data_IF_227692593558
#
_entry.id   IF_227692593558
#
_cell.length_a   1.000
_cell.length_b   1.000
_cell.length_c   1.000
_cell.angle_alpha   90.00
_cell.angle_beta   90.00
_cell.angle_gamma   90.00
#
_symmetry.space_group_name_H-M   'P 1'
#
loop_
_entity.id
_entity.type
_entity.pdbx_description
1 polymer ?
#
# COMPACT_ATOMS: atom_id res chain seq x y z
N UNK A 1 -22.23 -13.41 8.92
CA UNK A 1 -21.35 -14.30 9.15
C UNK A 1 -21.49 -15.45 9.29
N UNK A 2 -22.20 -15.88 10.38
CA UNK A 2 -22.46 -17.60 10.83
C UNK A 2 -22.78 -18.29 9.63
N UNK A 3 -23.98 -17.64 8.86
CA UNK A 3 -24.68 -18.08 7.92
C UNK A 3 -23.84 -18.34 6.47
N UNK A 4 -23.04 -17.77 6.52
CA UNK A 4 -21.97 -17.67 5.39
C UNK A 4 -20.79 -18.93 5.63
N UNK A 5 -20.57 -18.97 7.23
CA UNK A 5 -19.66 -19.78 7.27
C UNK A 5 -20.18 -21.39 7.35
N UNK A 6 -21.41 -21.65 7.64
CA UNK A 6 -22.13 -22.76 7.66
C UNK A 6 -22.68 -23.89 6.06
N UNK A 7 -22.13 -22.46 5.33
CA UNK A 7 -23.09 -22.82 3.71
C UNK A 7 -21.93 -22.08 2.93
N UNK A 8 -20.50 -22.72 2.50
CA UNK A 8 -19.46 -21.96 1.84
C UNK A 8 -19.33 -22.53 0.48
N UNK A 9 -21.23 -23.37 0.11
CA UNK A 9 -20.94 -23.47 -1.53
C UNK A 9 -22.53 -22.18 -1.43
N UNK A 10 -22.56 -21.54 -0.19
CA UNK A 10 -24.25 -20.69 -1.14
C UNK A 10 -23.43 -19.70 -1.39
N UNK A 11 -23.52 -19.20 -2.51
CA UNK A 11 -22.82 -17.98 -3.39
C UNK A 11 -23.14 -16.89 -3.22
N UNK A 12 -24.69 -16.59 -2.97
CA UNK A 12 -25.15 -15.71 -2.79
C UNK A 12 -24.75 -15.08 -1.36
N UNK A 13 -24.98 -16.33 0.38
CA UNK A 13 -24.59 -15.71 1.05
C UNK A 13 -22.95 -15.00 1.14
N UNK A 14 -21.94 -15.62 0.38
CA UNK A 14 -20.75 -15.32 0.51
C UNK A 14 -20.43 -13.98 -0.54
N UNK A 15 -21.32 -13.90 -0.72
CA UNK A 15 -21.14 -12.05 -1.83
C UNK A 15 -22.03 -11.41 -0.42
N UNK A 16 -23.10 -11.64 0.01
CA UNK A 16 -23.61 -10.38 1.07
C UNK A 16 -22.40 -10.08 2.19
N UNK A 17 -21.71 -11.43 2.38
CA UNK A 17 -20.61 -11.44 3.52
C UNK A 17 -19.79 -10.69 3.06
N UNK A 18 -18.98 -10.83 1.62
CA UNK A 18 -17.89 -9.97 0.75
C UNK A 18 -18.19 -8.64 0.74
N UNK A 19 -19.67 -7.99 0.17
CA UNK A 19 -20.37 -6.81 0.37
C UNK A 19 -20.18 -5.98 1.59
N UNK A 20 -20.53 -7.26 2.91
CA UNK A 20 -20.70 -5.93 4.46
C UNK A 20 -19.02 -6.16 5.00
N UNK A 21 -18.31 -6.59 4.69
CA UNK A 21 -16.93 -6.59 5.05
C UNK A 21 -16.44 -5.64 4.48
N UNK A 22 -16.70 -5.28 2.77
CA UNK A 22 -16.19 -4.02 2.48
C UNK A 22 -16.29 -2.84 2.49
N UNK A 23 -17.64 -2.72 3.16
CA UNK A 23 -18.47 -1.62 3.26
C UNK A 23 -18.20 -1.20 4.85
N UNK A 24 -17.83 -2.45 6.10
CA UNK A 24 -17.19 -2.30 6.88
C UNK A 24 -15.36 -1.33 7.26
N UNK A 25 -14.89 -2.29 5.79
CA UNK A 25 -13.76 -1.68 5.85
C UNK A 25 -13.31 -0.12 5.53
N UNK A 26 -14.33 0.09 4.19
CA UNK A 26 -14.55 1.29 3.82
C UNK A 26 -15.31 2.27 5.31
N UNK A 27 -15.97 2.05 5.97
CA UNK A 27 -16.52 2.43 6.90
C UNK A 27 -15.36 2.77 8.41
N UNK A 28 -14.06 2.03 8.03
CA UNK A 28 -13.00 2.50 8.99
C UNK A 28 -13.01 1.35 9.86
N UNK A 29 -13.90 0.49 9.87
CA UNK A 29 -13.70 -0.51 11.29
C UNK A 29 -12.96 -1.86 10.71
N UNK A 30 -11.47 -1.59 11.32
CA UNK A 30 -11.05 -2.79 10.88
C UNK A 30 -10.27 -3.01 9.73
N UNK A 31 -10.18 -2.15 8.75
CA UNK A 31 -10.03 -2.33 7.50
C UNK A 31 -9.44 -3.45 6.73
N UNK A 32 -7.67 -3.59 7.55
CA UNK A 32 -7.09 -4.28 7.19
C UNK A 32 -7.51 -5.95 7.39
N UNK A 33 -8.26 -6.83 8.55
CA UNK A 33 -8.82 -7.19 8.94
C UNK A 33 -10.15 -7.08 7.59
N UNK A 34 -10.80 -6.74 7.27
CA UNK A 34 -12.08 -6.68 6.60
C UNK A 34 -11.63 -6.88 4.69
N UNK A 35 -10.83 -6.10 5.01
CA UNK A 35 -10.28 -6.78 2.94
C UNK A 35 -9.76 -7.47 3.02
N UNK A 36 -8.82 -7.97 3.95
CA UNK A 36 -8.11 -9.55 3.91
C UNK A 36 -8.99 -10.85 4.03
N UNK A 37 -10.73 -10.56 5.05
CA UNK A 37 -11.21 -11.82 4.68
C UNK A 37 -11.97 -11.92 3.58
N UNK A 38 -12.51 -10.35 3.19
CA UNK A 38 -13.42 -10.00 2.01
C UNK A 38 -12.41 -11.10 0.46
N UNK A 39 -10.85 -10.49 0.36
CA UNK A 39 -10.29 -11.35 -0.34
C UNK A 39 -10.25 -12.17 -0.68
N UNK A 40 -10.04 -13.33 1.12
CA UNK A 40 -9.62 -14.14 0.82
C UNK A 40 -11.00 -15.32 -0.13
N UNK A 41 -12.09 -15.02 0.65
CA UNK A 41 -13.25 -15.19 -0.15
C UNK A 41 -13.67 -15.32 -1.32
N UNK A 42 -13.09 -14.00 -1.86
CA UNK A 42 -13.59 -13.51 -3.00
C UNK A 42 -12.48 -14.52 -4.26
N UNK A 43 -11.15 -14.55 -3.56
CA UNK A 43 -10.20 -15.32 -3.57
C UNK A 43 -10.12 -16.82 -4.23
N UNK A 44 -11.18 -17.58 -3.29
CA UNK A 44 -11.44 -19.18 -3.00
C UNK A 44 -12.75 -19.24 -4.14
N UNK A 45 -13.89 -18.31 -4.38
CA UNK A 45 -14.29 -18.68 -5.12
C UNK A 45 -14.51 -18.11 -6.09
N UNK A 46 -13.33 -17.48 -7.23
CA UNK A 46 -12.46 -16.93 -7.86
C UNK A 46 -11.95 -18.23 -8.84
N UNK A 47 -11.21 -19.08 -8.10
CA UNK A 47 -10.44 -20.09 -8.24
C UNK A 47 -11.42 -21.29 -8.37
N UNK A 48 -12.53 -21.34 -7.72
CA UNK A 48 -13.58 -22.91 -7.93
C UNK A 48 -14.23 -21.91 -9.32
N UNK A 49 -14.27 -21.15 -10.04
CA UNK A 49 -15.09 -20.65 -10.97
C UNK A 49 -16.65 -19.99 -10.37
N UNK A 50 -16.72 -20.11 -9.20
CA UNK A 50 -18.18 -19.39 -9.05
C UNK A 50 -18.67 -17.95 -9.19
N UNK A 51 -17.56 -17.25 -9.28
CA UNK A 51 -18.01 -16.08 -9.80
C UNK A 51 -18.28 -15.60 -11.17
N UNK A 52 -19.48 -14.99 -11.41
CA UNK A 52 -19.60 -14.42 -12.56
C UNK A 52 -18.49 -13.21 -13.02
N UNK A 53 -18.47 -12.76 -14.41
CA UNK A 53 -17.33 -12.24 -14.70
C UNK A 53 -17.43 -10.52 -14.04
N UNK A 54 -18.65 -10.53 -13.84
CA UNK A 54 -18.80 -8.88 -13.25
C UNK A 54 -17.72 -8.69 -12.00
N UNK A 55 -18.75 -10.08 -10.85
CA UNK A 55 -18.19 -10.63 -10.02
C UNK A 55 -16.53 -10.94 -10.04
N UNK A 56 -15.88 -11.14 -10.45
CA UNK A 56 -14.24 -11.66 -11.03
C UNK A 56 -13.47 -10.13 -10.75
N UNK A 57 -14.32 -9.22 -11.43
CA UNK A 57 -13.86 -7.66 -11.02
C UNK A 57 -13.79 -7.55 -9.66
N UNK A 58 -14.01 -7.96 -8.93
CA UNK A 58 -14.09 -7.27 -7.56
C UNK A 58 -12.78 -7.79 -6.80
N UNK A 59 -11.97 -8.88 -6.73
CA UNK A 59 -11.09 -9.45 -6.69
C UNK A 59 -10.05 -8.16 -6.67
N UNK A 60 -9.85 -7.61 -8.24
CA UNK A 60 -8.70 -6.79 -8.13
C UNK A 60 -8.97 -5.45 -7.34
N UNK A 61 -9.95 -5.18 -7.45
CA UNK A 61 -10.58 -3.89 -6.46
C UNK A 61 -10.40 -3.81 -5.50
N UNK A 62 -10.35 -5.19 -4.54
CA UNK A 62 -10.69 -5.71 -3.27
C UNK A 62 -8.98 -5.24 -2.94
N UNK A 63 -8.27 -6.19 -4.01
CA UNK A 63 -6.62 -6.33 -3.64
C UNK A 63 -6.01 -5.00 -3.54
N UNK A 64 -6.83 -4.25 -4.35
CA UNK A 64 -6.39 -2.40 -4.91
C UNK A 64 -6.20 -1.43 -3.53
N UNK A 65 -7.83 -1.90 -2.93
CA UNK A 65 -8.23 -1.23 -1.82
C UNK A 65 -6.67 -2.31 -0.42
N UNK A 66 -6.91 -2.95 -0.30
CA UNK A 66 -5.81 -3.55 0.79
C UNK A 66 -4.83 -2.79 0.75
N UNK A 67 -4.14 -3.31 -0.50
CA UNK A 67 -2.47 -2.57 -1.09
C UNK A 67 -2.39 -0.95 -0.68
N UNK A 68 -3.74 -0.11 -0.86
CA UNK A 68 -3.86 1.36 -0.64
C UNK A 68 -3.88 1.41 0.86
N UNK A 69 -4.70 0.47 1.28
CA UNK A 69 -4.43 0.79 3.51
C UNK A 69 -3.16 0.52 3.78
N UNK A 70 -2.13 -0.63 3.49
CA UNK A 70 -1.20 -0.73 3.52
C UNK A 70 -0.17 0.13 3.25
N UNK A 71 -0.47 0.80 2.30
CA UNK A 71 0.70 1.91 1.99
C UNK A 71 0.46 3.18 2.60
N UNK A 72 -0.85 3.47 3.05
CA UNK A 72 -1.22 4.51 3.82
C UNK A 72 -0.93 4.46 5.14
N UNK A 73 -0.31 3.33 5.88
CA UNK A 73 -0.37 2.83 6.84
C UNK A 73 1.09 3.23 6.85
N UNK A 74 1.82 2.71 5.66
CA UNK A 74 3.51 3.17 5.83
C UNK A 74 4.13 4.25 5.83
N UNK A 75 3.21 4.98 5.32
CA UNK A 75 3.39 6.92 5.53
C UNK A 75 2.98 6.98 6.86
N UNK A 76 2.01 6.82 7.51
CA UNK A 76 1.49 7.17 9.05
C UNK A 76 2.77 6.53 9.71
N UNK A 77 3.43 5.51 9.87
CA UNK A 77 4.35 4.70 10.74
C UNK A 77 5.77 5.27 10.61
N UNK A 78 5.65 6.49 9.28
CA UNK A 78 7.17 7.01 9.65
C UNK A 78 7.21 7.81 10.32
N UNK A 79 5.98 8.43 10.66
CA UNK A 79 5.70 9.51 11.59
C UNK A 79 6.17 8.92 12.82
N UNK A 80 5.40 7.95 13.05
CA UNK A 80 5.54 7.80 14.00
C UNK A 80 6.72 6.83 14.99
N UNK A 81 8.02 7.35 13.52
CA UNK A 81 9.64 6.65 14.03
C UNK A 81 9.52 4.94 13.83
N UNK A 82 8.22 4.53 13.47
CA UNK A 82 8.46 3.01 13.48
C UNK A 82 8.65 2.64 12.11
N UNK A 83 10.02 2.79 12.04
CA UNK A 83 10.88 2.09 10.50
C UNK A 83 10.87 1.30 10.20
N UNK A 84 10.99 0.27 11.21
CA UNK A 84 10.54 -1.21 10.64
C UNK A 84 9.10 -1.33 10.11
N UNK A 85 8.32 -0.87 11.40
CA UNK A 85 7.11 -1.32 10.76
C UNK A 85 5.90 -0.77 9.40
N UNK A 86 6.95 0.64 9.22
CA UNK A 86 6.62 1.37 8.02
C UNK A 86 6.96 0.36 6.55
N UNK A 87 8.13 -0.02 6.96
CA UNK A 87 8.50 -0.89 5.59
C UNK A 87 7.96 -2.97 5.81
N UNK A 88 7.60 -3.18 6.98
CA UNK A 88 6.37 -4.26 6.92
C UNK A 88 4.94 -3.75 5.89
N UNK A 89 4.65 -2.37 6.21
CA UNK A 89 3.16 -2.03 5.41
C UNK A 89 4.13 -1.81 4.23
N UNK A 90 4.92 -1.30 3.72
CA UNK A 90 5.19 -1.02 2.43
C UNK A 90 5.45 -2.58 1.56
N UNK A 91 6.01 -3.08 2.41
CA UNK A 91 6.08 -5.06 1.08
C UNK A 91 4.67 -5.46 1.50
N UNK A 92 4.12 -5.52 2.60
CA UNK A 92 2.71 -5.93 2.38
C UNK A 92 1.89 -5.32 1.03
N UNK A 93 1.91 -4.07 0.87
CA UNK A 93 0.99 -3.25 0.24
C UNK A 93 1.35 -3.60 -1.29
N UNK A 94 2.93 -3.13 -1.52
CA UNK A 94 3.81 -3.78 -2.85
C UNK A 94 3.73 -5.09 -2.92
N UNK A 95 3.38 -6.33 -2.03
CA UNK A 95 3.29 -7.61 -2.17
C UNK A 95 1.70 -7.91 -2.91
N UNK A 96 0.80 -6.92 -2.92
CA UNK A 96 -0.38 -7.24 -3.41
C UNK A 96 -0.43 -6.17 -4.80
N UNK A 97 0.49 -5.21 -4.96
CA UNK A 97 0.30 -4.53 -5.76
C UNK A 97 1.92 -3.29 -6.32
N UNK A 98 2.93 -4.10 -6.69
CA UNK A 98 3.71 -3.93 -7.66
C UNK A 98 4.16 -2.19 -8.30
N UNK A 99 3.14 -2.28 -9.13
CA UNK A 99 3.11 -0.77 -9.42
C UNK A 99 2.73 0.46 -8.42
N UNK A 100 2.57 0.35 -7.57
CA UNK A 100 2.20 1.34 -6.64
C UNK A 100 3.57 1.85 -6.76
N UNK A 101 3.81 3.11 -7.40
CA UNK A 101 5.06 3.60 -6.86
C UNK A 101 5.17 4.55 -5.45
N UNK A 102 4.10 5.30 -5.59
CA UNK A 102 4.20 5.93 -4.26
C UNK A 102 4.34 5.36 -2.71
N UNK A 103 3.79 3.74 -2.86
CA UNK A 103 4.26 2.90 -1.79
C UNK A 103 5.61 2.94 -1.84
N UNK A 104 6.10 2.70 -3.02
CA UNK A 104 7.96 2.52 -3.63
C UNK A 104 8.73 4.14 -2.57
N UNK A 105 7.85 4.96 -2.19
CA UNK A 105 8.80 5.76 -1.73
C UNK A 105 8.40 5.86 -0.60
N UNK A 106 7.59 5.35 0.30
CA UNK A 106 7.41 4.91 1.83
C UNK A 106 8.23 4.12 2.17
N UNK A 107 8.54 2.67 1.07
CA UNK A 107 9.76 1.68 1.56
C UNK A 107 11.27 2.38 1.29
N UNK A 108 11.35 3.12 0.83
CA UNK A 108 12.54 4.18 0.43
C UNK A 108 12.96 4.87 1.58
N UNK A 109 11.83 5.75 2.36
CA UNK A 109 12.08 6.23 3.28
C UNK A 109 12.22 5.39 4.54
N UNK A 110 11.71 4.58 4.91
CA UNK A 110 11.67 3.52 5.61
C UNK A 110 13.23 2.65 5.87
N UNK A 111 13.39 2.35 4.53
CA UNK A 111 14.85 2.14 4.49
C UNK A 111 15.83 2.91 4.70
N UNK A 112 15.81 4.39 4.06
CA UNK A 112 16.97 5.40 4.47
C UNK A 112 17.03 5.12 6.55
N UNK A 113 16.03 5.56 7.18
CA UNK A 113 15.75 5.78 8.38
C UNK A 113 16.60 4.67 9.31
N UNK A 114 16.75 3.40 8.40
CA UNK A 114 17.11 2.39 8.83
C UNK A 114 18.50 1.80 8.57
N UNK A 115 19.11 3.06 8.11
CA UNK A 115 20.28 2.90 7.18
C UNK A 115 20.78 2.32 6.31
N UNK A 116 19.53 1.85 5.50
CA UNK A 116 19.78 1.04 4.25
C UNK A 116 20.06 1.49 3.11
N UNK A 117 20.98 2.51 2.53
CA UNK A 117 20.92 3.62 2.10
C UNK A 117 20.86 3.26 0.85
N UNK A 118 21.50 2.27 0.67
CA UNK A 118 21.69 1.09 -1.26
C UNK A 118 20.48 0.82 -1.55
N UNK A 119 19.75 0.49 -0.60
CA UNK A 119 18.69 -0.08 -1.04
C UNK A 119 17.49 1.06 -1.36
N UNK A 120 17.40 2.33 -0.62
CA UNK A 120 17.02 3.37 -0.62
C UNK A 120 17.04 4.19 -1.94
N UNK A 121 18.50 4.55 -2.17
CA UNK A 121 19.28 5.08 -3.00
C UNK A 121 18.27 3.66 -4.65
N UNK A 122 17.96 2.49 -4.42
CA UNK A 122 18.21 2.23 -6.13
C UNK A 122 16.41 2.37 -6.50
N UNK A 123 15.70 2.84 -5.14
CA UNK A 123 14.08 3.37 -5.27
C UNK A 123 14.23 4.66 -5.71
N UNK A 124 15.01 5.92 -5.02
CA UNK A 124 14.66 7.74 -5.48
C UNK A 124 15.39 7.19 -6.67
N UNK A 125 16.60 7.18 -6.95
CA UNK A 125 16.87 7.10 -8.36
C UNK A 125 16.33 6.25 -9.96
N UNK A 126 16.21 4.98 -9.17
CA UNK A 126 14.89 4.44 -10.10
C UNK A 126 13.84 5.18 -11.03
N UNK A 127 13.32 5.59 -9.99
CA UNK A 127 11.49 6.08 -10.30
C UNK A 127 12.09 7.24 -10.65
N UNK A 128 13.18 7.88 -10.64
CA UNK A 128 13.48 9.61 -11.70
C UNK A 128 12.58 9.87 -12.75
N UNK A 129 12.42 11.01 -12.72
CA UNK A 129 12.25 11.09 -14.00
C UNK A 129 10.57 10.80 -14.23
N UNK A 130 9.92 9.89 -13.83
CA UNK A 130 8.62 9.75 -13.57
C UNK A 130 7.73 10.17 -13.30
N UNK A 131 6.57 10.10 -13.32
CA UNK A 131 5.41 11.14 -13.08
C UNK A 131 4.28 9.45 -12.52
N UNK A 132 4.24 10.38 -10.48
CA UNK A 132 3.87 8.99 -10.24
C UNK A 132 2.42 9.87 -9.23
N UNK A 133 1.30 9.53 -9.56
CA UNK A 133 -0.18 10.17 -9.37
C UNK A 133 0.10 11.53 -9.78
N UNK A 134 0.17 11.78 -11.21
CA UNK A 134 0.13 12.49 -11.87
C UNK A 134 1.40 14.03 -11.08
N UNK A 135 2.08 13.81 -10.13
CA UNK A 135 3.19 14.49 -10.31
C UNK A 135 4.75 13.99 -10.42
N UNK A 136 5.43 14.98 -10.54
CA UNK A 136 7.68 14.30 -11.02
C UNK A 136 7.31 13.60 -9.85
N UNK A 137 7.74 12.59 -9.97
CA UNK A 137 8.80 11.31 -9.24
C UNK A 137 9.28 12.51 -7.95
N UNK A 138 10.29 13.15 -7.93
CA UNK A 138 11.36 14.19 -7.25
C UNK A 138 10.61 15.16 -6.34
N UNK A 139 9.72 16.00 -7.07
CA UNK A 139 8.71 16.40 -6.20
C UNK A 139 7.53 15.85 -5.05
N UNK A 140 7.33 14.93 -5.56
CA UNK A 140 6.93 13.83 -4.22
C UNK A 140 7.87 13.18 -3.38
N UNK A 141 8.73 13.29 -3.69
CA UNK A 141 9.72 12.71 -2.68
C UNK A 141 10.21 14.10 -1.66
N UNK A 142 10.55 15.04 -2.36
CA UNK A 142 10.72 16.46 -1.84
C UNK A 142 9.46 16.80 -0.84
N UNK A 143 8.01 16.64 -0.98
CA UNK A 143 7.25 16.96 -0.27
C UNK A 143 6.82 16.37 0.73
N UNK A 144 7.39 14.73 0.80
CA UNK A 144 7.67 13.83 1.68
C UNK A 144 8.48 14.31 2.83
N UNK A 145 9.93 14.66 1.92
CA UNK A 145 11.01 15.26 3.17
C UNK A 145 10.61 16.42 3.97
N UNK A 146 9.98 17.46 3.57
CA UNK A 146 9.31 18.70 3.87
C UNK A 146 8.58 17.71 5.16
N UNK A 147 7.42 17.09 5.02
CA UNK A 147 6.56 16.95 5.53
C UNK A 147 7.18 16.43 7.15
N UNK A 148 8.49 15.17 6.95
CA UNK A 148 9.45 14.44 7.92
C UNK A 148 10.24 15.31 8.69
N UNK A 149 10.82 16.47 7.83
CA UNK A 149 11.36 17.70 8.43
C UNK A 149 10.40 18.56 9.55
N UNK A 150 9.35 19.13 9.40
CA UNK A 150 8.56 20.01 9.60
C UNK A 150 7.67 18.39 11.10
N UNK A 151 8.23 17.69 11.27
CA UNK A 151 8.00 16.45 12.54
C UNK A 151 9.09 16.08 13.20
N UNK A 152 10.28 17.11 12.85
CA UNK A 152 11.65 16.56 13.31
C UNK A 152 12.06 15.43 13.10
N UNK A 153 11.80 14.94 12.09
CA UNK A 153 11.81 13.46 11.46
C UNK A 153 13.28 13.42 10.54
N UNK A 154 14.22 13.40 10.28
CA UNK A 154 14.98 13.93 9.18
C UNK A 154 16.51 13.03 9.36
N UNK A 155 16.79 12.84 7.88
CA UNK A 155 18.28 12.27 8.11
C UNK A 155 19.30 12.57 7.04
N UNK A 156 20.56 12.32 7.18
CA UNK A 156 21.35 13.39 6.35
C UNK A 156 21.27 12.85 4.52
N UNK A 157 20.97 11.83 4.52
CA UNK A 157 20.75 11.14 3.70
C UNK A 157 19.40 12.04 2.61
N UNK A 158 18.44 12.64 2.92
CA UNK A 158 17.90 13.26 2.43
C UNK A 158 17.84 14.47 1.48
N UNK A 159 18.98 15.03 2.00
CA UNK A 159 19.92 16.25 1.23
C UNK A 159 20.43 15.45 0.12
N UNK A 160 21.18 14.24 0.15
CA UNK A 160 22.27 13.81 -0.83
C UNK A 160 21.04 13.43 -1.93
N UNK A 161 20.10 12.40 -1.96
CA UNK A 161 18.40 12.86 -2.49
C UNK A 161 18.07 13.74 -3.34
N UNK A 162 18.23 14.98 -2.39
CA UNK A 162 17.57 16.29 -3.20
C UNK A 162 18.52 16.78 -3.97
N UNK A 163 19.91 16.46 -3.41
CA UNK A 163 21.34 17.00 -4.52
C UNK A 163 21.46 16.06 -5.81
N UNK A 164 20.85 14.76 -5.53
CA UNK A 164 21.10 13.97 -6.68
C UNK A 164 19.91 14.49 -7.88
N UNK A 165 18.77 14.45 -7.27
CA UNK A 165 17.33 15.43 -8.05
C UNK A 165 17.95 16.53 -8.39
N UNK A 166 18.62 18.02 -8.24
CA UNK A 166 18.98 18.48 -9.23
C UNK A 166 20.65 18.66 -9.64
N UNK A 167 21.14 17.49 -9.97
CA UNK A 167 22.22 16.81 -10.77
C UNK A 167 22.12 16.94 -12.50
N UNK A 168 21.10 16.94 -13.15
CA UNK A 168 20.78 16.67 -14.36
C UNK A 168 19.63 17.90 -15.17
N UNK A 169 20.01 18.60 -15.57
CA UNK A 169 19.69 19.08 -16.55
C UNK A 169 20.01 18.71 -17.86
#
# INVERSE_FOLDING_TARGET
RKLAAQEPGNIEFQTDLIVSLVRLAFAGERPEKHYSEALAILSDLNARGLLSADQSTWVPAVTAKLAEFYGSQAYEALFDKDFTGAEQRANAGLGLDARLDWIKSNLAHALMFQNRIAEADAIYLGLRGTAVQGKPWEQLIEEDFKALRDKNIQHPHMAEIEAAFRKRR
#
